data_IF_737521396815
#
_entry.id   IF_737521396815
#
_cell.length_a   1.000
_cell.length_b   1.000
_cell.length_c   1.000
_cell.angle_alpha   90.00
_cell.angle_beta   90.00
_cell.angle_gamma   90.00
#
_symmetry.space_group_name_H-M   'P 1'
#
loop_
_entity.id
_entity.type
_entity.pdbx_description
1 polymer ?
#
# COMPACT_ATOMS: atom_id res chain seq x y z
N UNK A 1 -17.64 36.43 -0.64
CA UNK A 1 -17.20 35.05 -0.71
C UNK A 1 -17.18 34.13 -1.60
N UNK A 2 -16.59 33.56 -2.44
CA UNK A 2 -17.34 33.39 -3.62
C UNK A 2 -16.86 31.35 -3.62
N UNK A 3 -18.02 30.64 -2.85
CA UNK A 3 -18.13 29.58 -3.03
C UNK A 3 -17.71 28.52 -3.90
N UNK A 4 -16.64 28.13 -4.84
CA UNK A 4 -16.39 27.30 -6.00
C UNK A 4 -17.03 26.14 -5.85
N UNK A 5 -18.34 25.44 -5.95
CA UNK A 5 -18.62 24.13 -5.81
C UNK A 5 -18.16 23.42 -7.55
N UNK A 6 -17.25 22.60 -6.83
CA UNK A 6 -16.36 21.71 -8.25
C UNK A 6 -17.28 20.84 -8.20
N UNK A 7 -18.18 20.88 -9.35
CA UNK A 7 -18.97 19.88 -9.95
C UNK A 7 -17.78 18.76 -10.29
N UNK A 8 -18.31 17.57 -9.47
CA UNK A 8 -17.22 16.44 -9.89
C UNK A 8 -17.20 16.11 -11.51
N UNK A 9 -16.67 15.46 -12.53
CA UNK A 9 -17.00 15.01 -13.52
C UNK A 9 -17.94 13.61 -13.10
N UNK A 10 -19.07 13.97 -14.26
CA UNK A 10 -19.36 12.37 -13.84
C UNK A 10 -18.89 11.29 -14.42
N UNK A 11 -18.50 10.61 -13.74
CA UNK A 11 -17.68 9.77 -13.41
C UNK A 11 -18.29 8.12 -13.92
N UNK A 12 -17.77 7.24 -14.52
CA UNK A 12 -18.07 6.15 -15.34
C UNK A 12 -18.02 5.25 -14.34
N UNK A 13 -19.48 3.91 -14.35
CA UNK A 13 -19.71 2.56 -13.31
C UNK A 13 -18.63 1.63 -13.31
N UNK A 14 -17.47 1.96 -14.39
CA UNK A 14 -16.19 0.96 -14.52
C UNK A 14 -14.94 0.72 -13.52
N UNK A 15 -15.12 1.60 -12.89
CA UNK A 15 -13.79 1.03 -12.09
C UNK A 15 -14.15 1.02 -10.88
N UNK A 16 -15.45 1.02 -10.22
CA UNK A 16 -16.25 0.31 -9.46
C UNK A 16 -16.30 -1.56 -9.52
N UNK A 17 -16.73 -1.44 -10.71
CA UNK A 17 -16.50 -3.00 -10.88
C UNK A 17 -15.13 -3.93 -11.15
N UNK A 18 -13.86 -3.13 -11.01
CA UNK A 18 -12.72 -3.22 -11.71
C UNK A 18 -12.05 -3.85 -10.25
N UNK A 19 -12.41 -3.22 -9.38
CA UNK A 19 -11.77 -3.35 -8.06
C UNK A 19 -12.20 -4.69 -7.48
N UNK A 20 -13.44 -5.37 -6.70
CA UNK A 20 -13.83 -6.18 -6.42
C UNK A 20 -13.48 -7.24 -7.02
N UNK A 21 -13.07 -7.30 -8.84
CA UNK A 21 -12.84 -8.32 -9.61
C UNK A 21 -11.65 -9.12 -9.18
N UNK A 22 -10.34 -8.37 -8.57
CA UNK A 22 -9.36 -8.64 -8.51
C UNK A 22 -9.59 -9.85 -7.14
N UNK A 23 -9.72 -9.35 -6.16
CA UNK A 23 -9.97 -9.69 -4.79
C UNK A 23 -11.21 -10.99 -5.00
N UNK A 24 -11.96 -10.72 -5.47
CA UNK A 24 -13.00 -11.80 -5.60
C UNK A 24 -12.43 -12.76 -6.80
N UNK A 25 -11.26 -12.71 -7.87
CA UNK A 25 -10.67 -13.31 -8.41
C UNK A 25 -9.66 -14.14 -7.72
N UNK A 26 -8.62 -13.53 -7.07
CA UNK A 26 -7.56 -14.29 -5.89
C UNK A 26 -8.23 -15.14 -4.95
N UNK A 27 -9.11 -14.69 -4.67
CA UNK A 27 -10.01 -15.28 -3.42
C UNK A 27 -11.15 -16.55 -3.95
N UNK A 28 -11.25 -16.53 -5.50
CA UNK A 28 -11.93 -17.86 -5.67
C UNK A 28 -11.49 -18.84 -5.43
N UNK A 29 -12.35 -19.77 -5.74
CA UNK A 29 -11.57 -21.59 -5.54
C UNK A 29 -10.80 -21.87 -6.48
N UNK A 30 -10.70 -21.42 -7.76
CA UNK A 30 -10.28 -22.01 -9.02
C UNK A 30 -8.46 -20.63 -8.56
N UNK A 31 -8.51 -19.84 -8.07
CA UNK A 31 -7.15 -18.79 -7.89
C UNK A 31 -6.80 -19.40 -6.55
N UNK A 32 -7.41 -19.65 -5.23
CA UNK A 32 -6.72 -20.83 -4.33
C UNK A 32 -6.23 -21.79 -4.68
N UNK A 33 -6.79 -22.86 -5.44
CA UNK A 33 -6.10 -24.12 -6.07
C UNK A 33 -4.68 -24.07 -6.92
N UNK A 34 -4.58 -22.52 -7.52
CA UNK A 34 -3.09 -22.18 -7.80
C UNK A 34 -1.97 -21.73 -6.99
N UNK A 35 -2.90 -21.24 -5.80
CA UNK A 35 -2.04 -20.95 -5.02
C UNK A 35 -0.83 -22.22 -4.38
N UNK A 36 -1.79 -22.78 -4.14
CA UNK A 36 -1.01 -24.63 -3.95
C UNK A 36 0.38 -25.08 -4.92
N UNK A 37 0.25 -24.54 -6.06
CA UNK A 37 1.45 -24.83 -6.78
C UNK A 37 2.48 -23.39 -7.15
N UNK A 38 3.49 -24.04 -6.59
CA UNK A 38 4.57 -22.98 -6.51
C UNK A 38 5.07 -22.40 -8.02
N UNK A 39 4.85 -20.96 -8.03
CA UNK A 39 4.96 -20.31 -9.27
C UNK A 39 6.37 -19.90 -9.32
N UNK A 40 7.11 -20.24 -10.15
CA UNK A 40 8.83 -20.28 -10.28
C UNK A 40 8.61 -19.34 -11.08
N UNK A 41 7.55 -19.00 -12.47
CA UNK A 41 7.59 -18.31 -13.30
C UNK A 41 7.39 -16.75 -13.06
N UNK A 42 8.18 -15.78 -13.53
CA UNK A 42 7.93 -14.36 -13.93
C UNK A 42 6.40 -13.92 -14.26
N UNK A 43 5.58 -13.01 -14.03
CA UNK A 43 4.62 -12.62 -14.71
C UNK A 43 4.51 -12.21 -15.94
N UNK A 44 3.46 -12.88 -16.76
CA UNK A 44 3.80 -12.70 -18.32
C UNK A 44 3.63 -11.00 -18.87
N UNK A 45 2.91 -10.44 -18.42
CA UNK A 45 2.93 -8.93 -18.58
C UNK A 45 4.34 -8.21 -18.44
N UNK A 46 4.94 -7.57 -19.22
CA UNK A 46 6.20 -6.59 -19.20
C UNK A 46 6.19 -5.59 -18.31
N UNK A 47 5.24 -5.34 -17.84
CA UNK A 47 5.20 -4.39 -16.42
C UNK A 47 5.49 -4.83 -15.40
N UNK A 48 4.29 -5.89 -15.24
CA UNK A 48 4.40 -6.46 -13.89
C UNK A 48 5.97 -7.67 -13.75
N UNK A 49 6.21 -7.69 -14.75
CA UNK A 49 7.79 -8.37 -14.67
C UNK A 49 8.56 -7.38 -14.28
N UNK A 50 8.60 -6.56 -14.78
CA UNK A 50 9.77 -5.15 -14.05
C UNK A 50 9.32 -4.90 -12.44
N UNK A 51 8.35 -4.93 -12.14
CA UNK A 51 7.73 -4.92 -11.04
C UNK A 51 8.40 -5.76 -10.03
N UNK A 52 8.24 -6.59 -10.47
CA UNK A 52 8.37 -8.21 -9.46
C UNK A 52 10.36 -7.97 -9.49
N UNK A 53 10.97 -8.00 -10.68
CA UNK A 53 12.08 -7.95 -10.87
C UNK A 53 12.90 -6.38 -9.55
N UNK A 54 12.29 -5.31 -9.78
CA UNK A 54 12.11 -4.13 -8.99
C UNK A 54 12.23 -4.60 -7.60
N UNK A 55 11.12 -4.71 -7.18
CA UNK A 55 11.19 -5.52 -5.80
C UNK A 55 12.29 -6.76 -5.53
N UNK A 56 12.60 -7.52 -6.33
CA UNK A 56 13.61 -8.84 -6.03
C UNK A 56 15.10 -7.84 -6.10
N UNK A 57 15.37 -6.88 -6.25
CA UNK A 57 16.77 -6.32 -6.22
C UNK A 57 17.28 -6.08 -7.72
N UNK A 58 16.68 -6.76 -8.78
CA UNK A 58 17.52 -7.42 -9.38
C UNK A 58 17.20 -6.14 -11.03
N UNK A 59 16.08 -5.52 -10.92
CA UNK A 59 15.45 -4.51 -11.60
C UNK A 59 15.49 -3.29 -11.64
N UNK A 60 14.92 -2.26 -12.60
CA UNK A 60 14.93 -0.91 -12.15
C UNK A 60 13.52 -0.66 -12.35
N UNK A 61 12.63 0.67 -11.64
CA UNK A 61 11.53 1.71 -12.47
C UNK A 61 11.51 1.43 -13.82
N UNK A 62 10.72 1.81 -14.42
CA UNK A 62 10.15 2.87 -15.58
C UNK A 62 11.42 4.01 -16.10
N UNK A 63 11.94 4.60 -15.08
CA UNK A 63 13.14 5.78 -14.62
C UNK A 63 14.23 5.23 -14.88
N UNK A 64 14.46 3.80 -14.33
CA UNK A 64 16.33 3.00 -14.25
C UNK A 64 16.62 3.67 -12.79
N UNK A 65 15.60 3.73 -11.74
CA UNK A 65 16.02 3.84 -10.33
C UNK A 65 15.87 2.37 -9.94
N UNK A 66 16.76 1.82 -9.06
CA UNK A 66 16.78 0.97 -8.50
C UNK A 66 16.21 0.98 -6.82
N UNK A 67 15.26 -0.04 -6.32
CA UNK A 67 14.77 -0.19 -5.48
C UNK A 67 15.42 0.35 -3.62
N UNK A 68 17.01 -0.09 -3.39
CA UNK A 68 17.83 0.32 -2.76
C UNK A 68 18.01 1.87 -2.81
N UNK A 69 18.73 2.43 -4.29
CA UNK A 69 18.63 3.75 -4.39
C UNK A 69 17.19 4.70 -4.05
N UNK A 70 15.81 4.03 -3.91
CA UNK A 70 14.83 5.24 -4.00
C UNK A 70 14.97 5.60 -2.47
N UNK A 71 15.09 3.90 -1.52
CA UNK A 71 15.33 3.90 0.06
C UNK A 71 15.96 5.03 0.42
N UNK A 72 17.13 4.82 0.05
CA UNK A 72 18.57 5.79 0.52
C UNK A 72 18.60 7.02 0.13
N UNK A 73 17.54 7.57 -0.28
CA UNK A 73 17.17 8.80 -0.74
C UNK A 73 16.71 9.70 0.60
N UNK A 74 17.42 11.00 0.29
CA UNK A 74 16.81 12.00 1.13
C UNK A 74 15.46 12.42 1.12
N UNK A 75 15.34 13.08 2.50
CA UNK A 75 13.91 13.71 2.24
C UNK A 75 13.58 14.68 1.60
N UNK A 76 14.25 15.56 1.16
CA UNK A 76 14.44 16.58 0.32
C UNK A 76 14.21 16.16 -1.53
N UNK A 77 14.55 14.65 -1.01
CA UNK A 77 14.26 14.27 -2.54
C UNK A 77 13.32 13.67 -2.93
N UNK A 78 12.97 12.65 -1.82
CA UNK A 78 11.41 12.61 -1.85
C UNK A 78 9.89 13.49 -1.90
N UNK A 79 10.27 14.67 -1.34
CA UNK A 79 9.87 16.07 -1.27
C UNK A 79 9.67 16.33 -2.70
N UNK A 80 10.33 16.56 -3.73
CA UNK A 80 10.55 17.13 -5.08
C UNK A 80 10.58 15.99 -5.95
N UNK A 81 10.75 14.96 -6.00
CA UNK A 81 10.48 14.24 -6.80
C UNK A 81 9.23 12.65 -6.07
N UNK A 82 8.33 12.78 -6.50
CA UNK A 82 7.17 12.11 -5.76
C UNK A 82 6.31 10.89 -6.98
N UNK A 83 6.84 10.39 -8.20
CA UNK A 83 6.60 9.69 -9.03
C UNK A 83 7.15 8.02 -8.49
N UNK A 84 8.23 8.36 -7.61
CA UNK A 84 8.29 6.80 -7.29
C UNK A 84 7.00 6.33 -6.91
N UNK A 85 6.18 7.13 -6.16
CA UNK A 85 5.50 6.24 -4.86
C UNK A 85 4.25 5.23 -5.79
N UNK A 86 4.16 5.56 -7.36
CA UNK A 86 3.98 4.85 -7.63
C UNK A 86 4.36 3.56 -8.23
N UNK A 87 5.30 3.08 -8.15
CA UNK A 87 6.35 2.02 -7.95
C UNK A 87 6.37 1.39 -6.96
N UNK A 88 6.83 2.13 -5.54
CA UNK A 88 6.56 1.41 -4.58
C UNK A 88 5.43 1.13 -3.76
N UNK A 89 4.53 1.75 -4.41
CA UNK A 89 3.07 1.35 -3.53
C UNK A 89 2.01 0.96 -4.77
N UNK A 90 2.22 0.24 -5.62
CA UNK A 90 1.27 -0.35 -6.81
C UNK A 90 0.00 -0.35 -6.48
N UNK A 91 -0.74 -0.17 -7.55
CA UNK A 91 -1.89 -0.88 -7.26
C UNK A 91 -3.03 -1.75 -8.21
N UNK A 92 -3.99 -2.39 -7.89
CA UNK A 92 -4.43 -3.04 -9.25
C UNK A 92 -5.50 -2.01 -10.10
N UNK A 93 -5.62 -1.10 -9.72
CA UNK A 93 -5.83 0.07 -10.37
C UNK A 93 -4.99 0.83 -11.18
N UNK A 94 -5.49 0.79 -12.77
CA UNK A 94 -4.55 1.99 -13.32
C UNK A 94 -4.47 3.42 -13.27
N UNK A 95 -3.35 3.45 -12.80
CA UNK A 95 -3.14 5.44 -12.65
C UNK A 95 -3.49 6.23 -13.54
N UNK A 96 -3.85 7.09 -13.59
CA UNK A 96 -3.90 8.24 -14.36
C UNK A 96 -2.64 8.81 -15.16
N UNK A 97 -1.45 8.08 -14.49
CA UNK A 97 -0.23 8.28 -15.29
C UNK A 97 0.30 6.70 -15.51
N UNK A 98 0.21 7.03 -17.08
CA UNK A 98 0.63 5.91 -18.09
C UNK A 98 1.16 5.01 -18.13
N UNK A 99 2.83 5.27 -17.00
CA UNK A 99 3.81 4.39 -16.88
C UNK A 99 3.61 3.73 -15.75
N UNK A 100 2.53 4.18 -14.82
CA UNK A 100 2.47 3.45 -13.36
C UNK A 100 2.38 1.79 -13.47
N UNK A 101 3.07 0.77 -12.30
CA UNK A 101 2.75 -0.62 -13.00
C UNK A 101 1.33 -0.71 -12.27
N UNK A 102 0.82 -1.50 -12.31
CA UNK A 102 -0.46 -2.39 -11.79
C UNK A 102 -0.14 -3.86 -11.38
N UNK A 103 -0.93 -4.06 -10.81
CA UNK A 103 -1.17 -5.38 -10.16
C UNK A 103 -1.93 -6.07 -10.54
N UNK A 104 -1.17 -6.97 -11.50
CA UNK A 104 -2.43 -8.32 -12.11
C UNK A 104 -2.68 -9.49 -11.09
N UNK A 105 -3.39 -10.05 -11.48
CA UNK A 105 -3.48 -11.73 -10.62
C UNK A 105 -2.18 -12.64 -10.82
N UNK A 106 -1.57 -12.46 -11.84
CA UNK A 106 0.07 -13.41 -11.62
C UNK A 106 0.71 -12.53 -10.91
N UNK A 107 0.88 -11.37 -11.16
CA UNK A 107 1.90 -10.69 -10.01
C UNK A 107 1.28 -10.83 -8.97
N UNK A 108 -0.01 -10.74 -8.22
CA UNK A 108 -0.46 -10.96 -6.65
C UNK A 108 0.08 -12.30 -6.21
N UNK A 109 -0.29 -13.64 -7.34
CA UNK A 109 0.03 -15.04 -6.89
C UNK A 109 1.56 -14.87 -6.66
N UNK A 110 2.35 -14.59 -7.32
CA UNK A 110 3.61 -14.45 -7.50
C UNK A 110 4.42 -13.99 -6.03
N UNK A 111 3.58 -12.62 -5.53
CA UNK A 111 3.81 -11.67 -4.34
C UNK A 111 3.73 -12.28 -3.37
N UNK A 112 2.56 -13.40 -3.45
CA UNK A 112 1.79 -13.92 -2.09
C UNK A 112 2.88 -15.06 -1.74
N UNK A 113 3.37 -16.00 -3.25
CA UNK A 113 4.44 -17.06 -2.83
C UNK A 113 5.96 -16.59 -2.28
N UNK A 114 6.50 -15.31 -2.50
CA UNK A 114 7.80 -14.62 -2.17
C UNK A 114 7.79 -13.74 -1.37
N UNK A 115 7.93 -14.21 0.05
CA UNK A 115 8.37 -13.42 1.00
C UNK A 115 9.55 -12.13 1.05
N UNK A 116 10.53 -12.25 0.04
CA UNK A 116 11.20 -11.66 -0.45
C UNK A 116 11.05 -10.03 -0.64
N UNK A 117 9.80 -10.20 -1.30
CA UNK A 117 9.25 -8.89 -2.23
C UNK A 117 8.37 -8.29 -0.74
N UNK A 118 7.68 -9.13 0.04
CA UNK A 118 6.96 -8.60 1.08
C UNK A 118 8.44 -7.68 1.64
N UNK A 119 9.36 -8.36 2.42
CA UNK A 119 10.48 -7.67 3.09
C UNK A 119 10.89 -6.37 2.57
N UNK A 120 11.07 -6.52 1.19
CA UNK A 120 11.16 -5.42 0.41
C UNK A 120 10.12 -4.12 0.18
N UNK A 121 9.37 -4.16 0.50
CA UNK A 121 7.72 -3.77 0.49
C UNK A 121 8.08 -3.20 2.28
N UNK A 122 8.36 -4.13 3.02
CA UNK A 122 8.04 -3.44 4.27
C UNK A 122 9.26 -2.44 4.59
N UNK A 123 10.87 -2.90 3.53
CA UNK A 123 11.59 -1.84 3.67
C UNK A 123 11.44 -0.40 3.29
N UNK A 124 10.34 -0.69 1.93
CA UNK A 124 10.45 0.96 1.50
C UNK A 124 9.22 1.75 2.43
N UNK A 125 7.89 1.02 2.72
CA UNK A 125 7.49 1.20 3.62
C UNK A 125 8.06 1.84 5.29
N UNK A 126 8.58 1.13 5.83
CA UNK A 126 9.73 1.93 6.76
C UNK A 126 10.71 3.20 6.49
N UNK A 127 10.93 3.18 5.49
CA UNK A 127 11.32 4.35 4.70
C UNK A 127 10.72 5.71 4.64
N UNK A 128 9.47 5.37 4.12
CA UNK A 128 8.69 6.38 4.13
C UNK A 128 7.61 6.61 5.49
N UNK A 129 7.47 5.79 6.33
CA UNK A 129 7.00 6.27 7.44
C UNK A 129 8.68 6.97 8.33
N UNK A 130 9.33 6.99 7.74
CA UNK A 130 10.54 7.72 8.41
C UNK A 130 10.04 8.81 7.94
N UNK A 131 10.03 9.37 6.50
CA UNK A 131 9.94 10.52 5.83
C UNK A 131 8.56 11.39 6.22
N UNK A 132 7.50 11.11 6.73
CA UNK A 132 6.53 11.24 7.51
C UNK A 132 6.60 11.44 8.86
N UNK A 133 7.67 11.30 9.61
CA UNK A 133 8.64 11.38 11.05
C UNK A 133 7.75 10.39 11.78
N UNK A 134 7.60 9.13 11.42
CA UNK A 134 7.11 8.12 12.22
C UNK A 134 8.16 7.20 11.86
N UNK A 135 7.95 6.11 13.22
CA UNK A 135 8.65 5.07 13.47
C UNK A 135 7.84 3.34 13.65
N UNK A 136 8.71 2.45 13.52
CA UNK A 136 7.93 1.40 13.13
C UNK A 136 8.62 0.31 14.29
N UNK A 137 8.10 -0.60 15.22
CA UNK A 137 8.25 -1.44 16.21
C UNK A 137 7.78 -2.68 16.41
N UNK A 138 8.11 -3.70 16.68
CA UNK A 138 6.86 -4.74 16.41
C UNK A 138 7.27 -5.46 17.71
N UNK A 139 6.00 -6.29 18.12
CA UNK A 139 5.63 -7.13 19.30
C UNK A 139 7.43 -8.02 19.34
N UNK A 140 7.60 -8.51 20.80
CA UNK A 140 8.22 -9.28 21.01
C UNK A 140 7.41 -10.40 20.96
N UNK A 141 8.01 -11.48 20.05
CA UNK A 141 6.81 -12.50 19.75
C UNK A 141 6.60 -13.33 21.06
N UNK A 142 5.54 -13.44 21.46
CA UNK A 142 4.38 -14.26 22.59
C UNK A 142 4.99 -15.47 21.69
N UNK A 143 5.97 -16.55 22.44
CA UNK A 143 5.80 -18.08 22.21
C UNK A 143 6.17 -18.37 20.84
N UNK A 144 6.92 -18.07 19.55
CA UNK A 144 7.35 -18.90 18.57
C UNK A 144 6.81 -18.58 17.48
N UNK A 145 5.34 -17.98 16.98
CA UNK A 145 4.59 -17.76 15.91
C UNK A 145 4.61 -16.59 15.11
N UNK A 146 4.52 -16.35 13.82
CA UNK A 146 5.10 -15.90 12.78
C UNK A 146 4.21 -14.52 12.56
N UNK A 147 3.58 -13.85 13.50
CA UNK A 147 2.46 -12.97 13.39
C UNK A 147 2.89 -11.85 14.76
N UNK A 148 3.97 -11.16 14.44
CA UNK A 148 4.91 -9.92 14.95
C UNK A 148 3.93 -8.36 14.84
N UNK A 149 3.04 -8.11 15.66
CA UNK A 149 2.16 -6.83 15.69
C UNK A 149 2.85 -5.72 15.44
N UNK A 150 2.82 -4.83 14.09
CA UNK A 150 3.38 -4.02 14.28
C UNK A 150 3.35 -2.63 15.09
N UNK A 151 3.68 -2.15 15.73
CA UNK A 151 3.37 -0.54 16.59
C UNK A 151 4.16 0.83 15.61
N UNK A 152 3.51 1.63 15.98
CA UNK A 152 4.16 2.89 14.76
C UNK A 152 3.85 4.23 15.79
N UNK A 153 4.79 4.25 16.43
CA UNK A 153 5.00 5.91 16.73
C UNK A 153 5.68 7.65 16.38
N UNK A 154 5.59 8.21 16.54
CA UNK A 154 6.24 9.52 16.26
C UNK A 154 7.60 9.31 16.66
N UNK A 155 8.60 9.34 15.61
CA UNK A 155 10.23 9.02 15.55
C UNK A 155 10.59 10.79 16.76
N UNK A 156 11.14 10.41 17.40
CA UNK A 156 11.67 11.83 18.71
C UNK A 156 12.11 12.87 17.40
N UNK A 157 11.79 13.37 17.80
CA UNK A 157 12.63 15.38 17.10
C UNK A 157 11.99 15.15 15.63
N UNK A 158 10.82 14.51 14.67
CA UNK A 158 10.53 14.52 14.11
C UNK A 158 9.27 15.58 13.41
N UNK A 159 8.82 16.30 14.83
CA UNK A 159 7.90 17.39 14.88
C UNK A 159 8.00 18.45 13.18
N UNK A 160 8.53 18.44 12.67
CA UNK A 160 9.20 19.46 11.21
C UNK A 160 8.59 18.28 10.31
N UNK A 161 8.88 17.20 10.19
CA UNK A 161 8.44 16.86 9.19
C UNK A 161 6.72 16.21 8.76
N UNK A 162 6.05 15.87 10.54
CA UNK A 162 4.85 15.96 10.62
C UNK A 162 4.18 16.89 10.16
N UNK A 163 4.48 18.59 10.78
CA UNK A 163 3.99 19.60 9.95
C UNK A 163 4.15 19.46 8.59
N UNK A 164 5.08 19.15 8.18
CA UNK A 164 4.36 19.63 6.67
C UNK A 164 4.04 18.59 5.75
N UNK A 165 3.82 17.15 6.13
CA UNK A 165 2.38 16.48 4.97
C UNK A 165 1.18 16.79 6.09
N UNK A 166 0.82 17.52 7.38
CA UNK A 166 -0.30 17.75 8.15
C UNK A 166 -1.13 18.67 7.78
N UNK A 167 -0.89 19.35 6.17
CA UNK A 167 -1.20 20.13 6.24
C UNK A 167 -2.81 19.92 4.70
N UNK A 168 -3.92 20.93 5.09
CA UNK A 168 -4.84 20.74 4.47
C UNK A 168 -4.68 20.58 2.92
N UNK A 169 -5.22 20.07 2.37
CA UNK A 169 -5.29 19.51 0.71
C UNK A 169 -3.21 19.39 0.21
N UNK A 170 -2.87 18.87 0.86
CA UNK A 170 -1.59 18.26 0.67
C UNK A 170 -1.88 17.35 -0.10
N UNK A 171 -0.40 17.01 -1.26
CA UNK A 171 -0.55 15.96 -2.26
C UNK A 171 0.21 14.75 -1.05
N UNK A 172 0.63 14.46 -0.16
CA UNK A 172 1.07 13.65 0.72
C UNK A 172 -0.12 12.99 0.86
N UNK A 173 -1.33 13.46 1.31
CA UNK A 173 -2.78 12.59 1.31
C UNK A 173 -2.76 11.58 0.54
N UNK A 174 -3.08 12.17 -0.83
CA UNK A 174 -3.05 11.04 -1.80
C UNK A 174 -1.76 9.87 -2.12
N UNK A 175 -0.78 10.35 -1.49
CA UNK A 175 0.13 9.13 -1.53
C UNK A 175 0.09 8.12 -0.38
N UNK A 176 -0.51 8.88 0.70
CA UNK A 176 -0.97 8.13 2.11
C UNK A 176 -2.04 6.82 2.05
N UNK A 177 -3.17 7.17 0.92
CA UNK A 177 -4.19 6.82 0.71
C UNK A 177 -3.72 5.68 -0.03
N UNK A 178 -2.35 5.55 -1.09
CA UNK A 178 -1.99 5.00 -2.18
C UNK A 178 -1.43 4.02 -1.37
N UNK A 179 -0.23 4.09 -0.59
CA UNK A 179 0.18 3.61 1.16
C UNK A 179 -0.69 2.43 0.97
N UNK A 180 -1.64 2.74 1.62
CA UNK A 180 -2.67 2.15 2.45
C UNK A 180 -3.57 1.12 2.03
N UNK A 181 -3.75 1.52 0.50
CA UNK A 181 -4.66 0.57 -0.35
C UNK A 181 -3.29 -0.02 -0.87
N UNK A 182 -2.06 -0.51 -1.48
CA UNK A 182 -1.18 -0.89 -2.06
C UNK A 182 -0.84 -1.97 -0.26
N UNK A 183 -0.45 -1.54 0.82
CA UNK A 183 0.00 -2.54 1.66
C UNK A 183 -1.36 -3.84 1.98
N UNK A 184 -2.38 -3.08 2.20
CA UNK A 184 -3.64 -3.96 2.11
C UNK A 184 -3.65 -4.99 1.15
N UNK A 185 -3.46 -4.51 -0.13
CA UNK A 185 -3.79 -5.74 -1.79
C UNK A 185 -2.53 -6.44 -1.31
N UNK A 186 -1.31 -6.22 -0.94
CA UNK A 186 -0.25 -6.76 -0.86
C UNK A 186 0.09 -7.76 0.22
N UNK A 187 -1.00 -8.18 1.11
CA UNK A 187 -0.79 -8.84 2.74
C UNK A 187 -0.13 -8.32 3.45
N UNK A 188 -0.12 -6.99 3.75
CA UNK A 188 0.43 -5.99 4.88
C UNK A 188 -0.30 -5.26 5.54
N UNK A 189 -1.60 -6.03 6.10
CA UNK A 189 -2.57 -5.25 6.41
C UNK A 189 -2.80 -4.82 7.79
N UNK A 190 -1.52 -5.48 8.56
CA UNK A 190 -1.53 -4.95 9.78
C UNK A 190 -0.41 -3.65 9.92
N UNK A 191 0.13 -3.53 9.51
CA UNK A 191 0.92 -2.57 9.05
C UNK A 191 0.33 -1.10 8.43
N UNK A 192 -0.88 -1.59 7.46
CA UNK A 192 -1.68 -0.62 7.05
C UNK A 192 -2.81 -0.37 8.07
N UNK A 193 -2.98 -1.10 8.97
CA UNK A 193 -4.04 -0.44 9.94
C UNK A 193 -3.91 0.08 11.14
N UNK A 194 -1.93 -0.22 11.54
CA UNK A 194 -1.31 0.78 12.39
C UNK A 194 -1.08 2.01 12.06
N UNK A 195 -0.65 2.29 10.31
CA UNK A 195 -0.59 3.24 9.84
C UNK A 195 -1.52 4.34 10.04
N UNK A 196 -3.06 4.02 9.31
CA UNK A 196 -4.38 4.73 9.53
C UNK A 196 -4.72 5.22 10.70
N UNK A 197 -3.94 4.21 12.47
CA UNK A 197 -4.60 4.36 13.26
C UNK A 197 -3.13 5.50 13.54
N UNK A 198 -2.29 5.41 13.67
CA UNK A 198 -0.95 6.35 14.74
C UNK A 198 -1.46 7.45 14.29
N UNK A 199 -1.73 8.17 13.10
CA UNK A 199 -2.12 9.46 13.00
C UNK A 199 -3.66 10.18 13.49
N UNK A 200 -4.50 9.01 13.60
CA UNK A 200 -5.49 9.56 14.34
C UNK A 200 -5.24 10.03 15.89
N UNK A 201 -4.79 9.30 16.55
CA UNK A 201 -4.27 9.31 18.04
C UNK A 201 -3.56 10.55 18.26
N UNK A 202 -3.09 10.96 17.37
CA UNK A 202 -2.16 12.39 17.66
C UNK A 202 -2.49 13.71 16.76
N UNK A 203 -3.05 13.28 15.81
CA UNK A 203 -3.50 14.67 14.73
C UNK A 203 -5.18 14.82 14.63
N UNK A 204 -5.93 14.00 15.86
CA UNK A 204 -7.44 14.04 15.07
C UNK A 204 -8.23 15.04 13.81
N UNK A 205 -8.47 16.01 14.74
CA UNK A 205 -9.30 17.17 13.83
C UNK A 205 -9.00 16.61 12.09
N UNK A 206 -7.35 17.34 12.10
CA UNK A 206 -7.09 17.19 10.71
C UNK A 206 -6.68 16.26 9.61
N UNK A 207 -6.69 14.78 10.39
CA UNK A 207 -7.02 13.94 10.05
C UNK A 207 -7.99 13.36 9.31
N UNK A 208 -9.33 13.60 10.43
CA UNK A 208 -10.82 13.36 10.36
C UNK A 208 -11.61 14.45 9.23
N UNK A 209 -11.03 15.65 9.15
CA UNK A 209 -11.73 16.57 8.21
C UNK A 209 -11.04 16.17 6.90
N UNK A 210 -9.91 15.23 6.83
CA UNK A 210 -9.20 14.77 5.44
C UNK A 210 -9.94 13.55 5.56
N UNK A 211 -10.02 12.51 5.92
CA UNK A 211 -10.64 10.96 5.79
C UNK A 211 -11.92 11.20 6.10
N UNK A 212 -13.06 11.91 6.04
CA UNK A 212 -13.96 11.82 5.73
C UNK A 212 -13.87 12.38 4.54
N UNK A 213 -13.39 13.40 4.02
CA UNK A 213 -13.37 14.02 2.55
C UNK A 213 -13.10 13.14 1.30
N UNK A 214 -12.03 12.41 1.90
CA UNK A 214 -11.20 10.80 0.93
C UNK A 214 -12.44 9.68 1.31
N UNK A 215 -13.63 9.86 2.66
CA UNK A 215 -14.49 8.41 2.57
C UNK A 215 -15.51 8.89 0.96
N UNK A 216 -15.58 9.89 1.40
CA UNK A 216 -16.47 10.59 0.45
C UNK A 216 -16.58 9.76 -1.29
N UNK A 217 -15.03 10.17 -1.12
CA UNK A 217 -14.24 9.40 -2.57
C UNK A 217 -13.89 8.36 -2.29
N UNK A 218 -14.11 7.64 -1.52
CA UNK A 218 -14.26 6.31 -1.12
C UNK A 218 -15.21 5.09 -0.83
N UNK A 219 -16.68 5.83 -0.63
CA UNK A 219 -17.55 5.44 -0.64
C UNK A 219 -17.81 4.62 -1.90
N UNK A 220 -17.18 5.66 -2.98
CA UNK A 220 -17.90 4.21 -4.18
C UNK A 220 -16.64 3.54 -4.81
N UNK A 221 -15.98 2.78 -3.44
CA UNK A 221 -14.48 1.93 -3.69
C UNK A 221 -14.19 1.08 -2.84
N UNK A 222 -15.23 0.37 -1.80
CA UNK A 222 -15.01 -0.36 -0.91
C UNK A 222 -14.01 -1.56 -0.29
N UNK A 223 -12.96 -1.66 0.49
CA UNK A 223 -13.23 -2.52 1.39
C UNK A 223 -13.36 -2.31 2.82
N UNK A 224 -14.66 -2.34 3.33
CA UNK A 224 -14.63 -2.21 5.12
C UNK A 224 -13.10 -2.91 5.76
N UNK A 225 -12.94 -2.30 6.59
CA UNK A 225 -11.85 -2.48 7.51
C UNK A 225 -12.04 -3.98 8.32
N UNK A 226 -13.74 -4.14 8.46
CA UNK A 226 -14.15 -5.35 8.73
C UNK A 226 -14.60 -6.86 7.82
N UNK A 227 -14.40 -6.33 6.73
CA UNK A 227 -14.39 -7.52 5.49
C UNK A 227 -13.05 -8.66 5.51
N UNK A 228 -12.28 -8.33 5.61
CA UNK A 228 -10.57 -8.84 5.97
C UNK A 228 -10.19 -9.79 7.05
N UNK A 229 -10.99 -9.44 8.29
CA UNK A 229 -11.25 -10.08 9.81
C UNK A 229 -11.60 -11.77 9.72
N UNK A 230 -12.37 -11.91 8.49
CA UNK A 230 -12.28 -13.37 8.15
C UNK A 230 -11.41 -14.05 7.59
N UNK A 231 -10.43 -13.44 6.99
CA UNK A 231 -9.41 -14.66 5.52
C UNK A 231 -7.96 -14.38 7.09
N UNK A 232 -7.90 -14.08 8.07
CA UNK A 232 -6.62 -14.63 8.96
C UNK A 232 -7.22 -15.80 9.48
N UNK A 233 -8.45 -15.84 9.99
CA UNK A 233 -9.19 -17.19 10.31
C UNK A 233 -8.74 -18.33 9.89
N UNK A 234 -9.07 -18.68 8.54
CA UNK A 234 -9.06 -19.47 7.39
C UNK A 234 -7.21 -19.95 6.85
N UNK A 235 -6.65 -19.65 7.18
CA UNK A 235 -5.64 -19.79 6.86
C UNK A 235 -4.21 -20.77 7.81
N UNK A 236 -4.97 -21.42 8.50
CA UNK A 236 -4.10 -21.92 9.99
C UNK A 236 -5.02 -23.18 10.63
N UNK A 237 -5.63 -24.06 9.74
CA UNK A 237 -6.56 -25.04 10.57
C UNK A 237 -6.40 -26.25 9.06
N UNK A 238 -4.83 -26.47 9.33
CA UNK A 238 -5.17 -27.52 8.65
C UNK A 238 -3.95 -28.26 9.37
N UNK A 239 -4.27 -29.81 9.90
CA UNK A 239 -4.52 -30.49 10.61
C UNK A 239 -2.24 -30.74 11.33
N UNK A 240 -2.43 -30.65 12.26
CA UNK A 240 -2.21 -32.01 13.20
C UNK A 240 -2.94 -31.73 14.63
#
# INVERSE_FOLDING_TARGET
MLFYFYRPPSFCSTLLRRRLVIIDRITSPQSLAKMSVPTQQLPSEPACRRLVQFYELQGADNRGRRLQQIIEWSDNRLESCHDYIQTLFPLPEESMFADAPVIDEETYLYWRQHASLRQNLRRAFERILTFYGFEISWDEADGGGADRKPHISEKRGARSNLARWVRPMDHNHLRITRILRSLRVLGMEAEAREFHQAPLERLPEIWHSWWHQSEVLETGYGIPLACCARWNRSGLAGEV
#
